data_IF_972650397170
#
_entry.id   IF_972650397170
#
_cell.length_a   1.000
_cell.length_b   1.000
_cell.length_c   1.000
_cell.angle_alpha   90.00
_cell.angle_beta   90.00
_cell.angle_gamma   90.00
#
_symmetry.space_group_name_H-M   'P 1'
#
loop_
_entity.id
_entity.type
_entity.pdbx_description
1 polymer ?
#
# COMPACT_ATOMS: atom_id res chain seq x y z
N UNK A 1 24.05 -5.86 1.43
CA UNK A 1 22.36 -5.67 1.53
C UNK A 1 21.57 -5.97 0.29
N UNK A 2 20.92 -6.43 0.43
CA UNK A 2 20.12 -6.31 -1.32
C UNK A 2 18.78 -6.17 -0.51
N UNK A 3 18.02 -5.52 -1.96
CA UNK A 3 16.43 -5.00 -2.31
C UNK A 3 15.80 -5.25 -3.01
N UNK A 4 14.66 -5.73 -2.27
CA UNK A 4 13.37 -5.98 -3.39
C UNK A 4 12.25 -5.68 -3.67
N UNK A 5 12.35 -5.36 -4.73
CA UNK A 5 10.96 -4.61 -5.16
C UNK A 5 9.76 -5.93 -5.57
N UNK A 6 8.93 -5.87 -5.05
CA UNK A 6 7.38 -6.55 -5.10
C UNK A 6 6.46 -5.35 -5.84
N UNK A 7 6.25 -6.05 -6.97
CA UNK A 7 5.08 -5.65 -7.72
C UNK A 7 3.67 -6.97 -7.88
N UNK A 8 2.71 -6.30 -6.68
CA UNK A 8 1.66 -7.64 -6.84
C UNK A 8 0.07 -6.74 -6.79
N UNK A 9 -0.76 -7.19 -7.29
CA UNK A 9 -2.25 -6.77 -7.19
C UNK A 9 -2.94 -7.15 -5.80
N UNK A 10 -2.12 -8.66 -5.27
CA UNK A 10 -2.84 -8.98 -3.74
C UNK A 10 -2.03 -8.37 -2.32
N UNK A 11 -2.80 -7.55 -1.96
CA UNK A 11 -1.86 -6.86 -0.95
C UNK A 11 -1.64 -7.32 0.22
N UNK A 12 -2.42 -8.95 0.79
CA UNK A 12 -2.43 -9.56 1.69
C UNK A 12 -1.20 -10.58 1.62
N UNK A 13 -0.49 -10.74 0.56
CA UNK A 13 0.57 -11.35 0.56
C UNK A 13 1.83 -10.62 0.55
N UNK A 14 1.78 -9.46 1.25
CA UNK A 14 3.19 -8.63 0.86
C UNK A 14 3.09 -7.87 2.34
N UNK A 15 2.11 -7.56 3.24
CA UNK A 15 1.32 -6.87 4.08
C UNK A 15 2.14 -7.16 5.19
N UNK A 16 2.53 -8.52 5.17
CA UNK A 16 3.70 -8.64 6.80
C UNK A 16 5.10 -8.21 6.23
N UNK A 17 5.18 -7.66 5.34
CA UNK A 17 7.26 -7.88 4.51
C UNK A 17 7.16 -6.63 3.67
N UNK A 18 7.24 -5.74 3.91
CA UNK A 18 7.25 -4.41 3.43
C UNK A 18 7.99 -3.18 4.26
N UNK A 19 9.14 -2.31 3.80
CA UNK A 19 9.29 -1.59 4.32
C UNK A 19 8.69 -0.02 3.78
N UNK A 20 8.28 -0.10 3.04
CA UNK A 20 7.56 0.94 2.10
C UNK A 20 6.46 0.57 0.85
N UNK A 21 5.40 1.00 0.99
CA UNK A 21 4.95 0.53 -0.33
C UNK A 21 4.37 1.89 -0.98
N UNK A 22 4.58 1.43 -2.31
CA UNK A 22 3.71 2.98 -3.54
C UNK A 22 2.87 2.21 -4.16
N UNK A 23 1.64 3.09 -4.09
CA UNK A 23 0.15 2.53 -4.70
C UNK A 23 0.44 3.64 -6.04
N UNK A 24 -0.28 2.54 -7.19
CA UNK A 24 0.06 3.42 -8.08
C UNK A 24 -1.19 3.58 -8.90
N UNK A 25 -1.17 4.70 -9.65
CA UNK A 25 -2.53 4.93 -10.22
C UNK A 25 -2.72 5.86 -12.02
N UNK A 26 -2.86 5.09 -12.84
CA UNK A 26 -2.73 5.66 -14.12
C UNK A 26 -2.00 6.12 -14.52
N UNK A 27 -0.37 5.45 -14.42
CA UNK A 27 1.15 5.19 -14.70
C UNK A 27 1.43 6.59 -13.59
N UNK A 28 0.81 6.40 -12.45
CA UNK A 28 1.44 7.37 -11.48
C UNK A 28 1.58 7.42 -9.71
N UNK A 29 2.40 7.06 -9.32
CA UNK A 29 2.25 7.55 -7.64
C UNK A 29 1.00 7.92 -7.29
N UNK A 30 0.11 7.60 -6.63
CA UNK A 30 -1.17 7.77 -5.94
C UNK A 30 -0.88 8.30 -4.29
N UNK A 31 -0.04 7.31 -3.92
CA UNK A 31 0.77 7.47 -2.71
C UNK A 31 1.27 6.56 -2.15
N UNK A 32 2.26 7.09 -1.28
CA UNK A 32 3.70 6.21 -0.54
C UNK A 32 3.14 5.83 0.78
N UNK A 33 3.26 4.70 1.19
CA UNK A 33 3.18 4.43 3.48
C UNK A 33 4.39 3.60 3.52
N UNK A 34 4.79 4.01 4.56
CA UNK A 34 5.75 3.38 5.78
C UNK A 34 5.42 2.61 6.11
N UNK A 35 5.90 1.44 6.44
CA UNK A 35 5.71 0.97 7.46
C UNK A 35 6.09 0.90 9.49
N UNK A 36 5.48 2.25 9.46
CA UNK A 36 6.05 2.92 11.16
C UNK A 36 5.12 2.71 12.07
N UNK A 37 5.06 2.28 13.50
CA UNK A 37 3.89 2.13 14.18
C UNK A 37 2.77 3.32 13.92
N UNK A 38 3.65 4.50 13.31
CA UNK A 38 2.70 5.96 13.38
C UNK A 38 1.61 5.98 11.74
N UNK A 39 2.55 5.61 10.65
CA UNK A 39 1.54 5.14 9.98
C UNK A 39 0.72 4.18 9.29
N UNK A 40 0.49 2.86 10.53
CA UNK A 40 0.37 2.21 10.36
C UNK A 40 -0.94 2.30 11.40
N UNK A 41 -1.06 2.91 12.21
CA UNK A 41 -1.76 3.18 13.49
C UNK A 41 -3.12 3.64 12.86
N UNK A 42 -3.18 4.44 11.90
CA UNK A 42 -3.75 5.65 11.15
C UNK A 42 -4.40 4.82 10.35
N UNK A 43 -4.33 4.25 9.37
CA UNK A 43 -5.18 3.47 8.52
C UNK A 43 -4.15 1.82 8.00
N UNK A 44 -4.79 1.01 7.60
CA UNK A 44 -4.13 -0.08 7.08
C UNK A 44 -3.41 0.28 5.84
N UNK A 45 -2.72 -0.30 5.13
CA UNK A 45 -2.18 -0.70 3.88
C UNK A 45 -3.21 -0.99 2.97
N UNK A 46 -4.05 -1.90 2.98
CA UNK A 46 -5.19 -2.32 2.33
C UNK A 46 -6.56 -1.34 2.22
N UNK A 47 -6.44 -0.94 3.30
CA UNK A 47 -7.52 0.62 3.40
C UNK A 47 -7.02 1.90 2.60
N UNK A 48 -5.87 2.15 2.42
CA UNK A 48 -5.43 3.00 2.01
C UNK A 48 -5.53 2.76 0.64
N UNK A 49 -5.31 1.67 -0.16
CA UNK A 49 -5.27 0.89 -1.07
C UNK A 49 -6.47 1.03 -1.94
N UNK A 50 -7.76 0.69 -1.36
CA UNK A 50 -8.93 0.87 -1.91
C UNK A 50 -9.46 1.98 -2.11
N UNK A 51 -9.40 2.85 -1.01
CA UNK A 51 -9.71 4.27 -0.88
C UNK A 51 -8.95 4.97 -2.63
N UNK A 52 -7.78 4.66 -2.82
CA UNK A 52 -7.37 5.18 -3.94
C UNK A 52 -7.98 4.40 -5.18
N UNK A 53 -7.79 3.05 -5.29
CA UNK A 53 -8.02 2.07 -6.46
C UNK A 53 -9.70 2.20 -6.66
N UNK A 54 -10.09 2.13 -6.00
CA UNK A 54 -11.57 1.62 -5.95
C UNK A 54 -12.67 3.28 -5.88
N UNK A 55 -11.98 4.22 -4.98
CA UNK A 55 -12.61 5.27 -5.08
C UNK A 55 -13.62 5.57 -3.28
N UNK A 56 -13.50 4.76 -2.54
CA UNK A 56 -14.28 4.86 -1.53
C UNK A 56 -15.49 4.04 -1.41
N UNK A 57 -16.27 3.23 -2.41
CA UNK A 57 -17.07 3.08 -2.29
C UNK A 57 -17.26 1.64 -1.55
N UNK A 58 -17.91 2.43 0.09
CA UNK A 58 -18.39 1.15 0.69
C UNK A 58 -19.57 0.72 0.84
N UNK A 59 -19.40 -0.71 -0.14
CA UNK A 59 -20.72 -1.58 0.00
C UNK A 59 -20.67 -1.94 1.67
#
# INVERSE_FOLDING_TARGET
>A
GRAVLISTHMIESVEDYWDVAHIMMNGRFAATKRNTPEDTASQSLEELFFEITEGGERE
#
